data_IF_704813583351
#
_entry.id   IF_704813583351
#
_cell.length_a   1.000
_cell.length_b   1.000
_cell.length_c   1.000
_cell.angle_alpha   90.00
_cell.angle_beta   90.00
_cell.angle_gamma   90.00
#
_symmetry.space_group_name_H-M   'P 1'
#
loop_
_entity.id
_entity.type
_entity.pdbx_description
1 polymer ?
#
# COMPACT_ATOMS: atom_id res chain seq x y z
N UNK A 1 30.66 -44.56 -20.19
CA UNK A 1 29.29 -43.58 -19.98
C UNK A 1 29.48 -42.54 -20.12
N UNK A 2 30.17 -41.79 -20.87
CA UNK A 2 29.22 -40.73 -22.00
C UNK A 2 27.70 -40.61 -21.60
N UNK A 3 27.34 -39.37 -22.08
CA UNK A 3 27.52 -38.06 -22.52
C UNK A 3 26.81 -37.19 -22.07
N UNK A 4 27.28 -35.90 -23.19
CA UNK A 4 26.63 -34.76 -22.98
C UNK A 4 26.43 -33.65 -21.79
N UNK A 5 26.35 -32.37 -22.01
CA UNK A 5 26.99 -31.76 -23.07
C UNK A 5 27.39 -30.24 -22.57
N UNK A 6 28.53 -29.68 -22.74
CA UNK A 6 29.09 -28.33 -22.77
C UNK A 6 27.93 -27.35 -23.81
N UNK A 7 26.96 -26.73 -23.28
CA UNK A 7 26.23 -25.60 -23.77
C UNK A 7 26.87 -24.30 -23.41
N UNK A 8 28.18 -23.69 -24.36
CA UNK A 8 28.18 -22.32 -24.21
C UNK A 8 27.55 -21.51 -23.81
N UNK A 9 28.22 -20.78 -22.85
CA UNK A 9 27.61 -19.42 -22.20
C UNK A 9 28.09 -18.58 -23.62
N UNK A 10 26.89 -18.22 -24.15
CA UNK A 10 26.89 -17.23 -25.55
C UNK A 10 26.62 -15.97 -24.58
N UNK A 11 27.83 -15.99 -24.11
CA UNK A 11 27.55 -14.07 -23.82
C UNK A 11 27.34 -13.35 -25.31
N UNK A 12 26.15 -13.07 -25.42
CA UNK A 12 25.52 -11.90 -26.12
C UNK A 12 25.84 -10.69 -25.60
N UNK A 13 27.17 -10.70 -25.56
CA UNK A 13 27.27 -8.87 -25.41
C UNK A 13 26.75 -8.32 -26.28
N UNK A 14 25.54 -7.49 -26.21
CA UNK A 14 24.77 -6.68 -27.20
C UNK A 14 26.01 -5.97 -27.33
N UNK A 15 26.91 -5.81 -28.55
CA UNK A 15 27.53 -4.72 -29.12
C UNK A 15 27.27 -3.53 -28.63
N UNK A 16 27.80 -2.46 -27.76
CA UNK A 16 27.27 -0.97 -27.46
C UNK A 16 26.45 -0.61 -28.88
N UNK A 17 24.83 0.11 -28.28
CA UNK A 17 24.76 0.84 -28.85
C UNK A 17 25.40 2.23 -28.29
N UNK A 18 25.78 3.32 -29.36
CA UNK A 18 26.89 4.17 -29.05
C UNK A 18 26.17 5.23 -27.90
N UNK A 19 26.93 4.99 -26.88
CA UNK A 19 26.74 6.87 -25.73
C UNK A 19 26.16 7.67 -27.21
N UNK A 20 24.99 7.54 -27.15
CA UNK A 20 24.32 8.81 -27.84
C UNK A 20 23.10 8.91 -26.75
N UNK A 21 22.68 9.97 -26.16
CA UNK A 21 21.80 10.53 -25.78
C UNK A 21 21.13 9.48 -24.82
N UNK A 22 21.53 9.28 -23.56
CA UNK A 22 20.46 8.38 -22.84
C UNK A 22 19.48 9.29 -22.46
N UNK A 23 18.39 8.75 -23.19
CA UNK A 23 16.71 9.30 -22.85
C UNK A 23 16.05 8.82 -21.35
N UNK A 24 15.44 9.49 -20.83
CA UNK A 24 14.78 9.11 -19.54
C UNK A 24 14.40 8.07 -19.42
N UNK A 25 14.02 7.14 -18.79
CA UNK A 25 12.94 5.66 -18.96
C UNK A 25 11.75 6.26 -19.28
N UNK A 26 10.72 5.79 -19.99
CA UNK A 26 9.75 6.14 -19.88
C UNK A 26 8.50 5.09 -19.09
N UNK A 27 6.89 5.34 -19.24
CA UNK A 27 6.29 3.95 -18.62
C UNK A 27 6.56 2.62 -19.49
N UNK A 28 6.68 2.80 -20.84
CA UNK A 28 6.74 1.74 -21.62
C UNK A 28 7.72 1.26 -21.09
N UNK A 29 8.80 1.50 -21.06
CA UNK A 29 10.67 0.69 -20.86
C UNK A 29 10.24 0.35 -19.62
N UNK A 30 9.74 0.79 -18.12
CA UNK A 30 9.17 -0.20 -17.20
C UNK A 30 8.44 -0.94 -17.43
N UNK A 31 7.15 -1.09 -18.34
CA UNK A 31 5.91 -2.14 -18.12
C UNK A 31 7.26 -3.64 -19.64
N UNK A 32 8.10 -3.14 -20.30
CA UNK A 32 9.25 -3.85 -20.90
C UNK A 32 10.16 -4.63 -19.92
N UNK A 33 10.53 -3.97 -19.83
CA UNK A 33 11.36 -4.50 -17.90
C UNK A 33 10.78 -5.69 -17.44
N UNK A 34 9.35 -5.61 -16.81
CA UNK A 34 8.49 -6.17 -16.07
C UNK A 34 8.34 -7.49 -17.30
N UNK A 35 7.83 -7.29 -18.35
CA UNK A 35 7.24 -8.21 -19.58
C UNK A 35 8.82 -9.13 -19.73
N UNK A 36 9.55 -8.68 -19.83
CA UNK A 36 11.32 -9.40 -20.44
C UNK A 36 11.44 -9.99 -18.78
N UNK A 37 10.51 -9.92 -17.76
CA UNK A 37 11.51 -10.42 -16.15
C UNK A 37 12.66 -9.77 -16.23
N UNK A 38 13.05 -8.44 -16.64
CA UNK A 38 14.42 -7.96 -15.96
C UNK A 38 14.32 -7.76 -14.75
N UNK A 39 12.74 -7.28 -14.18
CA UNK A 39 12.47 -7.10 -13.07
C UNK A 39 11.82 -8.41 -12.71
N UNK A 40 12.17 -9.04 -11.51
CA UNK A 40 11.42 -10.13 -10.91
C UNK A 40 11.22 -9.75 -8.88
N UNK A 41 11.73 -8.83 -8.61
CA UNK A 41 11.43 -8.24 -6.91
C UNK A 41 11.12 -6.91 -7.16
N UNK A 42 9.91 -6.55 -7.11
CA UNK A 42 9.14 -5.68 -7.48
C UNK A 42 8.98 -5.32 -6.25
N UNK A 43 8.83 -4.35 -5.14
CA UNK A 43 8.60 -3.48 -4.02
C UNK A 43 7.54 -2.36 -4.69
N UNK A 44 6.38 -2.93 -3.52
CA UNK A 44 5.48 -1.37 -3.70
C UNK A 44 5.35 -0.62 -2.71
N UNK A 45 5.53 0.60 -2.78
CA UNK A 45 4.87 2.06 -1.52
C UNK A 45 3.77 2.61 -2.12
N UNK A 46 3.10 3.21 -0.87
CA UNK A 46 2.11 4.32 -0.98
C UNK A 46 0.93 4.05 -0.69
N UNK A 47 -0.07 4.84 -0.38
CA UNK A 47 -1.75 4.89 -0.50
C UNK A 47 -2.30 4.72 -1.18
N UNK A 48 -3.48 3.72 -1.56
CA UNK A 48 -3.92 3.34 -2.67
C UNK A 48 -5.79 3.50 -2.60
N UNK A 49 -6.09 4.40 -1.35
CA UNK A 49 -7.56 4.44 -0.87
C UNK A 49 -8.07 5.62 -1.20
N UNK A 50 -7.68 6.67 -2.19
CA UNK A 50 -8.43 7.84 -2.96
C UNK A 50 -9.45 7.30 -3.66
N UNK A 51 -9.34 6.28 -5.04
CA UNK A 51 -10.33 6.14 -5.65
C UNK A 51 -11.03 4.75 -5.12
N UNK A 52 -10.80 4.57 -3.43
CA UNK A 52 -12.22 3.37 -3.04
C UNK A 52 -12.78 4.56 -2.46
N UNK A 53 -13.02 5.86 -2.44
CA UNK A 53 -13.61 6.71 -1.43
C UNK A 53 -13.26 7.04 -0.25
N UNK A 54 -12.24 6.44 -0.44
CA UNK A 54 -11.41 7.21 1.50
C UNK A 54 -11.22 8.38 1.04
N UNK A 55 -11.20 9.28 1.46
CA UNK A 55 -10.74 10.75 0.74
C UNK A 55 -10.03 11.14 2.02
N UNK A 56 -8.34 11.84 1.19
CA UNK A 56 -7.58 12.30 2.04
C UNK A 56 -8.00 13.38 2.83
N UNK A 57 -7.30 13.18 4.38
CA UNK A 57 -7.39 13.69 5.19
C UNK A 57 -6.66 15.76 4.95
N UNK A 58 -6.11 15.78 3.90
CA UNK A 58 -5.61 16.70 3.45
C UNK A 58 -6.09 17.95 2.87
N UNK A 59 -6.96 17.12 2.01
CA UNK A 59 -7.75 17.70 0.61
C UNK A 59 -8.78 18.69 1.14
N UNK A 60 -8.84 19.70 0.20
CA UNK A 60 -9.90 20.58 0.59
C UNK A 60 -11.51 20.00 0.68
N UNK A 61 -12.13 20.69 1.39
CA UNK A 61 -13.71 20.84 0.70
C UNK A 61 -13.92 19.22 1.68
N UNK A 62 -13.38 18.34 2.50
CA UNK A 62 -13.83 17.01 3.14
C UNK A 62 -14.27 16.99 4.16
N UNK A 63 -15.38 15.98 4.65
CA UNK A 63 -15.92 16.03 6.34
C UNK A 63 -15.36 15.77 6.96
N UNK A 64 -13.90 15.24 6.63
CA UNK A 64 -13.12 15.34 8.23
C UNK A 64 -12.45 16.63 8.19
N UNK A 65 -12.47 17.13 7.52
CA UNK A 65 -11.85 18.82 7.46
C UNK A 65 -11.71 19.17 8.80
N UNK A 66 -13.09 19.29 9.53
CA UNK A 66 -13.17 19.96 10.72
C UNK A 66 -12.47 18.80 11.64
N UNK A 67 -12.12 17.89 11.44
CA UNK A 67 -10.80 16.81 12.70
C UNK A 67 -9.67 17.37 11.98
N UNK A 68 -9.15 18.18 11.09
CA UNK A 68 -8.10 18.94 11.34
C UNK A 68 -7.38 19.99 12.48
N UNK A 69 -8.82 20.59 13.17
CA UNK A 69 -8.29 21.04 13.92
C UNK A 69 -7.78 20.73 15.10
N UNK A 70 -8.13 19.64 15.45
CA UNK A 70 -7.93 18.45 16.67
C UNK A 70 -6.58 17.57 15.66
N UNK A 71 -5.13 17.87 16.49
CA UNK A 71 -4.10 17.21 15.58
C UNK A 71 -4.16 16.00 16.21
N UNK A 72 -4.89 15.17 15.86
CA UNK A 72 -5.40 13.85 16.22
C UNK A 72 -4.78 13.05 15.98
N UNK A 73 -3.44 12.87 14.71
CA UNK A 73 -2.57 11.91 14.79
C UNK A 73 -1.55 12.37 15.44
N UNK A 74 -1.13 13.27 16.47
CA UNK A 74 -0.19 13.30 17.89
C UNK A 74 -0.60 12.29 18.95
N UNK A 75 0.60 11.55 19.43
CA UNK A 75 0.68 10.92 20.97
C UNK A 75 -0.04 11.88 21.99
N UNK A 76 -0.13 12.93 22.30
CA UNK A 76 -0.18 14.00 22.59
C UNK A 76 -1.86 14.17 22.66
N UNK A 77 -2.69 14.60 21.39
CA UNK A 77 -4.18 14.52 21.40
C UNK A 77 -4.45 13.06 21.41
N UNK A 78 -3.90 11.98 21.82
CA UNK A 78 -5.14 11.22 21.39
C UNK A 78 -5.79 10.71 22.92
N UNK A 79 -4.84 11.44 24.12
CA UNK A 79 -4.82 11.34 25.35
C UNK A 79 -6.35 12.96 25.69
N UNK A 80 -6.40 13.64 24.67
CA UNK A 80 -7.12 14.83 24.45
C UNK A 80 -8.18 14.66 23.87
N UNK A 81 -8.21 13.95 22.93
CA UNK A 81 -9.17 13.79 21.76
C UNK A 81 -9.96 12.08 21.73
N UNK A 82 -9.80 11.61 22.33
CA UNK A 82 -10.10 10.22 22.11
C UNK A 82 -11.45 9.97 21.47
N UNK A 83 -12.26 10.33 21.92
CA UNK A 83 -13.57 10.49 20.73
C UNK A 83 -13.60 11.62 19.61
N UNK A 84 -13.12 12.59 19.34
CA UNK A 84 -12.43 12.61 17.77
C UNK A 84 -11.86 11.38 17.01
N UNK A 85 -11.20 10.69 17.71
CA UNK A 85 -10.22 9.65 17.33
C UNK A 85 -11.21 8.45 17.15
N UNK A 86 -12.13 8.25 17.82
CA UNK A 86 -13.33 7.10 17.79
C UNK A 86 -14.17 7.66 16.85
N UNK A 87 -14.64 8.58 16.70
CA UNK A 87 -15.73 9.37 15.91
C UNK A 87 -15.07 9.20 14.37
N UNK A 88 -13.54 8.98 14.03
CA UNK A 88 -12.89 9.12 12.65
C UNK A 88 -13.19 7.48 12.23
N UNK A 89 -12.47 6.63 13.33
CA UNK A 89 -12.58 5.39 13.10
C UNK A 89 -13.87 4.45 13.09
N UNK A 90 -14.87 5.25 13.32
CA UNK A 90 -16.38 4.88 12.79
C UNK A 90 -16.38 5.01 11.15
N UNK A 91 -15.96 5.50 10.79
CA UNK A 91 -15.67 6.33 9.53
C UNK A 91 -15.42 5.84 8.58
N UNK A 92 -14.43 5.33 9.00
CA UNK A 92 -12.95 4.23 8.36
C UNK A 92 -13.27 2.87 8.62
N UNK A 93 -14.50 2.17 9.29
CA UNK A 93 -14.85 0.71 9.76
C UNK A 93 -15.15 0.06 8.53
N UNK A 94 -13.99 -1.06 8.67
CA UNK A 94 -13.93 -2.10 7.32
C UNK A 94 -15.36 -2.39 6.64
N UNK A 95 -15.13 -2.20 5.51
CA UNK A 95 -17.03 -2.41 5.16
C UNK A 95 -17.89 -1.86 4.24
N UNK A 96 -17.38 -0.34 4.38
CA UNK A 96 -17.94 0.79 4.02
C UNK A 96 -17.29 0.93 2.60
N UNK A 97 -16.32 0.21 2.02
CA UNK A 97 -15.04 0.30 1.29
C UNK A 97 -14.30 -0.62 0.27
N UNK A 98 -14.51 -0.78 -0.94
CA UNK A 98 -14.62 -1.54 -1.82
C UNK A 98 -12.64 -1.64 -2.43
N UNK A 99 -12.18 -2.58 -2.72
CA UNK A 99 -10.77 -2.19 -3.30
C UNK A 99 -11.13 -2.51 -4.82
N UNK A 100 -10.22 -1.13 -5.52
CA UNK A 100 -10.06 -0.58 -6.57
C UNK A 100 -9.44 -1.19 -7.87
N UNK A 101 -9.22 -0.87 -8.77
CA UNK A 101 -8.37 -1.39 -9.73
C UNK A 101 -6.91 -1.45 -9.40
N UNK A 102 -6.22 -0.40 -8.55
CA UNK A 102 -5.36 -0.47 -8.26
C UNK A 102 -4.69 -1.59 -7.53
N UNK A 103 -5.82 -1.82 -6.55
CA UNK A 103 -5.69 -3.58 -5.30
C UNK A 103 -5.63 -4.14 -6.42
N UNK A 104 -6.49 -4.54 -7.00
CA UNK A 104 -6.01 -5.76 -8.20
C UNK A 104 -4.91 -5.33 -9.14
N UNK A 105 -4.51 -5.22 -9.10
CA UNK A 105 -3.20 -4.30 -10.17
C UNK A 105 -2.35 -5.05 -8.91
N UNK A 106 -2.15 -4.62 -7.60
CA UNK A 106 -1.13 -5.03 -6.73
C UNK A 106 -1.22 -6.52 -6.87
N UNK A 107 -2.82 -6.81 -6.98
CA UNK A 107 -2.98 -8.32 -6.65
C UNK A 107 -2.27 -9.24 -7.79
N UNK A 108 -2.73 -8.69 -9.31
CA UNK A 108 -1.87 -9.36 -10.43
C UNK A 108 -0.60 -9.37 -9.87
N UNK A 109 0.20 -8.29 -10.08
CA UNK A 109 2.16 -8.37 -9.29
C UNK A 109 1.89 -9.15 -8.84
N UNK A 110 1.24 -10.26 -7.33
CA UNK A 110 1.58 -11.06 -6.86
C UNK A 110 1.28 -12.10 -7.47
N UNK A 111 0.31 -12.30 -7.69
CA UNK A 111 -0.57 -13.82 -8.76
C UNK A 111 0.48 -14.13 -10.07
N UNK A 112 1.43 -12.98 -10.41
CA UNK A 112 2.25 -13.59 -11.25
C UNK A 112 3.99 -13.59 -10.30
N UNK A 113 3.77 -13.41 -9.12
CA UNK A 113 5.03 -13.84 -8.56
C UNK A 113 5.93 -12.08 -8.39
N UNK A 114 5.75 -11.35 -8.65
CA UNK A 114 6.66 -10.07 -8.98
C UNK A 114 6.67 -9.08 -7.48
N UNK A 115 5.61 -9.15 -6.64
CA UNK A 115 5.11 -8.68 -5.35
C UNK A 115 4.34 -9.67 -4.77
N UNK A 116 4.24 -9.11 -3.16
CA UNK A 116 4.00 -9.51 -1.86
C UNK A 116 2.51 -9.25 -1.67
N UNK A 117 1.13 -9.96 -1.59
CA UNK A 117 0.02 -9.27 -1.10
C UNK A 117 -0.19 -10.80 -0.03
N UNK A 118 -0.02 -11.31 0.27
CA UNK A 118 -0.34 -12.20 1.33
C UNK A 118 0.12 -11.52 2.53
N UNK A 119 -0.37 -11.69 3.91
CA UNK A 119 -0.19 -11.09 4.70
C UNK A 119 1.95 -11.02 5.63
N UNK A 120 1.97 -12.02 5.10
CA UNK A 120 3.45 -12.05 5.67
C UNK A 120 4.33 -11.17 5.11
N UNK A 121 3.78 -10.87 3.35
CA UNK A 121 4.87 -9.87 2.63
C UNK A 121 4.00 -8.48 2.79
N UNK A 122 3.02 -8.24 3.33
CA UNK A 122 2.31 -6.85 3.30
C UNK A 122 3.06 -6.22 4.62
N UNK A 123 3.32 -5.01 4.48
CA UNK A 123 4.19 -4.37 5.55
C UNK A 123 3.10 -2.86 5.92
N UNK A 124 2.08 -2.70 7.13
CA UNK A 124 0.96 -2.03 7.42
C UNK A 124 1.69 -0.74 8.33
N UNK A 125 2.79 -0.06 7.60
CA UNK A 125 3.48 1.23 7.97
C UNK A 125 2.86 1.74 9.07
N UNK A 126 1.44 1.84 8.98
CA UNK A 126 0.96 2.93 10.06
C UNK A 126 0.15 1.98 10.53
N UNK A 127 -0.06 0.66 10.52
CA UNK A 127 -0.57 0.12 11.74
C UNK A 127 -1.39 -0.51 11.04
N UNK A 128 -2.97 -1.03 11.59
CA UNK A 128 -4.03 -1.64 11.48
C UNK A 128 -5.25 -1.76 12.21
N UNK A 129 -6.45 -1.92 11.07
CA UNK A 129 -7.57 -1.69 12.53
C UNK A 129 -7.76 -3.25 12.57
N UNK A 130 -7.20 -4.24 12.29
CA UNK A 130 -7.55 -5.41 12.69
C UNK A 130 -7.28 -6.06 14.04
N UNK A 131 -6.49 -5.28 14.56
CA UNK A 131 -6.26 -5.96 16.50
C UNK A 131 -6.00 -4.32 17.01
N UNK A 132 -6.09 -4.43 18.07
CA UNK A 132 -5.91 -3.43 18.99
C UNK A 132 -5.25 -4.11 20.04
N UNK A 133 -4.94 -2.54 20.81
CA UNK A 133 -4.41 -2.70 22.48
C UNK A 133 -5.30 -2.11 23.34
N UNK A 134 -4.77 -2.69 24.52
CA UNK A 134 -5.28 -1.57 26.01
C UNK A 134 -3.68 -0.90 26.20
N UNK A 135 -4.09 0.40 26.02
CA UNK A 135 -3.25 1.36 26.52
C UNK A 135 -1.97 1.69 27.65
N UNK A 136 -3.00 0.64 28.79
CA UNK A 136 -2.74 0.34 30.11
C UNK A 136 -1.73 -0.88 30.47
N UNK A 137 -2.35 -1.69 30.05
CA UNK A 137 -1.70 -3.16 30.55
C UNK A 137 -1.02 -3.94 29.32
N UNK A 138 -1.37 -2.99 28.04
CA UNK A 138 -0.86 -3.48 26.98
C UNK A 138 -1.65 -5.22 26.46
N UNK A 139 -2.64 -5.51 26.67
CA UNK A 139 -3.37 -6.57 26.46
C UNK A 139 -3.75 -6.68 25.39
N UNK A 140 -3.36 -7.39 24.53
CA UNK A 140 -3.80 -7.41 22.85
C UNK A 140 -5.11 -7.76 22.71
N UNK A 141 -6.43 -7.19 21.74
CA UNK A 141 -7.72 -7.30 21.73
C UNK A 141 -8.18 -7.65 20.17
N UNK A 142 -8.92 -8.42 19.54
CA UNK A 142 -9.08 -8.87 18.39
C UNK A 142 -9.76 -7.28 18.12
N UNK A 143 -9.32 -6.82 16.51
CA UNK A 143 -9.77 -5.46 16.55
C UNK A 143 -11.62 -5.43 15.99
N UNK A 144 -12.10 -7.06 15.86
CA UNK A 144 -13.62 -7.05 16.04
C UNK A 144 -14.04 -7.06 17.02
N UNK A 145 -13.60 -6.93 18.26
CA UNK A 145 -14.12 -6.94 19.32
C UNK A 145 -14.21 -5.11 19.91
N UNK A 146 -13.26 -4.41 19.29
CA UNK A 146 -13.49 -3.14 19.43
C UNK A 146 -14.64 -2.28 18.63
N UNK A 147 -15.12 -3.04 17.80
CA UNK A 147 -16.00 -2.41 16.99
C UNK A 147 -17.87 -1.92 17.59
N UNK A 148 -18.31 -3.15 18.77
CA UNK A 148 -19.28 -2.91 18.71
C UNK A 148 -19.31 -1.70 19.50
N UNK A 149 -18.19 -1.58 20.56
CA UNK A 149 -18.29 0.04 21.00
C UNK A 149 -18.19 1.02 20.13
N UNK A 150 -17.25 0.99 19.00
CA UNK A 150 -17.04 2.62 18.13
C UNK A 150 -18.17 2.79 17.82
N UNK A 151 -18.75 1.48 16.92
CA UNK A 151 -20.26 1.65 16.24
C UNK A 151 -21.49 2.39 17.18
N UNK A 152 -21.61 2.02 18.55
CA UNK A 152 -22.48 2.70 18.99
C UNK A 152 -21.84 4.14 20.38
N UNK A 153 -21.06 4.49 19.27
CA UNK A 153 -20.66 5.93 19.94
C UNK A 153 -19.63 5.49 21.19
N UNK A 154 -19.41 4.79 21.61
CA UNK A 154 -18.76 4.27 23.08
C UNK A 154 -17.40 4.38 23.18
N UNK A 155 -16.86 4.52 23.98
CA UNK A 155 -14.77 4.32 23.92
C UNK A 155 -14.52 2.96 24.64
N UNK A 156 -14.11 2.05 23.57
CA UNK A 156 -13.90 0.86 24.17
C UNK A 156 -12.96 0.83 25.25
N UNK A 157 -13.24 -0.53 26.00
CA UNK A 157 -12.78 -0.05 27.44
C UNK A 157 -12.05 -1.60 27.74
N UNK A 158 -11.10 -2.15 28.12
CA UNK A 158 -10.29 -3.15 28.53
C UNK A 158 -10.94 -3.82 29.94
N UNK A 159 -11.23 -5.29 29.33
CA UNK A 159 -11.98 -6.26 31.17
C UNK A 159 -10.88 -6.08 32.08
N UNK A 160 -9.99 -6.00 31.89
CA UNK A 160 -9.07 -6.93 32.86
C UNK A 160 -9.00 -4.97 33.86
N UNK A 161 -8.98 -3.99 33.31
CA UNK A 161 -8.17 -2.79 33.81
C UNK A 161 -8.50 -1.46 33.15
N UNK A 162 -9.54 -1.28 32.92
CA UNK A 162 -10.61 -0.27 32.15
C UNK A 162 -9.79 0.64 31.70
N UNK A 163 -8.68 0.50 31.27
CA UNK A 163 -7.68 1.10 30.08
C UNK A 163 -8.55 1.07 28.97
N UNK A 164 -8.58 2.31 27.82
CA UNK A 164 -8.73 2.52 27.26
C UNK A 164 -8.07 1.20 25.57
N UNK A 165 -8.98 0.68 24.91
CA UNK A 165 -8.60 0.12 23.77
C UNK A 165 -8.34 0.69 22.50
N UNK A 166 -7.18 1.18 22.24
CA UNK A 166 -6.55 1.68 21.01
C UNK A 166 -6.40 0.55 20.19
N UNK A 167 -7.23 0.91 18.61
CA UNK A 167 -7.07 -0.31 17.25
C UNK A 167 -5.57 0.05 16.75
N UNK A 168 -4.54 -0.55 16.47
CA UNK A 168 -2.88 -0.82 16.73
C UNK A 168 -2.50 0.16 15.19
N UNK A 169 -3.48 1.06 15.34
CA UNK A 169 -3.26 2.49 14.07
C UNK A 169 -1.83 3.21 15.12
N UNK A 170 -1.07 3.23 13.57
CA UNK A 170 0.49 4.24 14.42
C UNK A 170 0.02 5.96 14.90
N UNK A 171 0.43 6.26 15.47
CA UNK A 171 0.24 7.76 15.97
C UNK A 171 1.90 8.09 15.53
N UNK A 172 1.74 9.34 15.32
CA UNK A 172 3.00 10.36 15.56
C UNK A 172 3.59 10.49 17.09
N UNK A 173 4.65 10.21 17.10
CA UNK A 173 4.85 9.97 18.11
C UNK A 173 5.52 8.15 18.93
N UNK A 174 4.22 7.77 18.22
CA UNK A 174 4.38 5.76 18.28
C UNK A 174 5.60 5.41 17.66
N UNK A 175 6.45 3.75 18.06
CA UNK A 175 7.35 3.29 17.19
C UNK A 175 6.28 2.92 15.87
N UNK A 176 6.90 2.78 14.81
CA UNK A 176 6.26 1.59 13.55
C UNK A 176 6.23 0.31 13.81
N UNK A 177 5.74 -0.55 13.28
CA UNK A 177 5.36 -1.92 13.69
C UNK A 177 6.71 -2.96 13.48
N UNK A 178 6.76 -3.53 14.33
CA UNK A 178 7.95 -4.48 13.85
C UNK A 178 8.52 -4.97 12.84
N UNK A 179 7.36 -5.20 11.70
CA UNK A 179 7.28 -5.46 10.39
C UNK A 179 7.66 -4.71 9.48
N UNK A 180 7.72 -3.26 10.04
CA UNK A 180 8.41 -2.16 9.24
C UNK A 180 10.05 -2.74 9.23
N UNK A 181 10.44 -2.74 9.74
CA UNK A 181 11.90 -3.53 9.93
C UNK A 181 12.38 -4.51 8.59
N UNK A 182 11.43 -5.35 7.75
CA UNK A 182 11.65 -5.97 6.92
C UNK A 182 12.20 -4.89 5.41
N UNK A 183 12.16 -3.70 5.65
CA UNK A 183 12.06 -2.78 4.56
C UNK A 183 14.03 -3.20 4.44
N UNK A 184 14.68 -3.73 5.37
CA UNK A 184 16.37 -3.19 5.51
C UNK A 184 16.39 -4.50 4.69
N UNK A 185 15.73 -5.80 4.12
CA UNK A 185 16.16 -6.75 3.64
C UNK A 185 15.98 -6.31 1.96
N UNK A 186 14.25 -6.07 2.19
CA UNK A 186 13.14 -6.09 1.08
C UNK A 186 14.07 -4.74 -0.21
N UNK A 187 14.25 -3.76 0.40
CA UNK A 187 14.67 -2.46 0.07
C UNK A 187 16.00 -3.25 -0.83
N UNK A 188 17.18 -3.29 -0.31
CA UNK A 188 18.70 -3.33 -0.91
C UNK A 188 18.02 -4.36 -1.96
N UNK A 189 17.42 -5.16 -2.10
CA UNK A 189 16.95 -6.78 -2.83
C UNK A 189 15.93 -6.47 -4.26
N UNK A 190 15.63 -5.12 -3.87
CA UNK A 190 14.64 -4.67 -4.90
C UNK A 190 15.07 -4.55 -6.54
N UNK A 191 14.99 -4.67 -7.22
CA UNK A 191 15.19 -4.36 -8.93
C UNK A 191 14.04 -3.42 -9.21
N UNK A 192 13.06 -3.40 -9.28
CA UNK A 192 11.67 -1.74 -9.49
C UNK A 192 11.14 -1.25 -8.27
N UNK A 193 11.16 -0.29 -7.94
CA UNK A 193 9.89 0.44 -7.13
C UNK A 193 9.46 1.07 -7.32
N UNK A 194 7.74 0.71 -7.10
CA UNK A 194 6.99 1.23 -7.73
C UNK A 194 6.05 1.82 -6.32
N UNK A 195 5.99 3.37 -6.74
CA UNK A 195 5.65 4.62 -5.18
C UNK A 195 4.28 4.77 -6.07
N UNK A 196 3.28 4.55 -5.62
CA UNK A 196 1.79 4.74 -6.01
C UNK A 196 1.03 5.87 -4.87
N UNK A 197 0.91 6.64 -5.42
CA UNK A 197 -0.20 7.80 -4.47
C UNK A 197 0.44 8.35 -3.30
N UNK A 198 1.37 8.34 -2.98
CA UNK A 198 1.82 9.29 -1.17
C UNK A 198 2.86 10.48 -1.86
N UNK A 199 2.59 11.81 -1.07
CA UNK A 199 3.05 12.74 -0.74
C UNK A 199 4.45 12.36 -0.50
N UNK A 200 4.87 11.43 0.20
CA UNK A 200 6.40 11.19 0.50
C UNK A 200 6.70 12.44 1.69
N UNK A 201 5.75 12.76 2.63
CA UNK A 201 6.28 13.83 3.73
C UNK A 201 6.90 13.21 4.69
N UNK A 202 6.13 12.09 5.24
CA UNK A 202 6.63 11.66 6.40
C UNK A 202 7.09 10.77 6.68
N UNK A 203 8.36 10.52 7.75
CA UNK A 203 8.98 9.65 7.40
C UNK A 203 8.76 8.77 8.58
N UNK A 204 9.73 7.68 8.70
CA UNK A 204 10.74 7.06 7.84
C UNK A 204 10.02 6.32 6.86
N UNK A 205 9.13 6.85 6.34
CA UNK A 205 8.33 6.39 5.24
C UNK A 205 8.37 7.18 3.77
N UNK A 206 8.82 7.75 4.00
CA UNK A 206 9.74 8.77 2.29
C UNK A 206 10.86 8.25 2.88
N UNK A 207 11.72 8.48 3.32
CA UNK A 207 13.40 7.91 2.74
C UNK A 207 13.14 6.51 2.34
N UNK A 208 12.63 6.07 2.41
CA UNK A 208 12.39 4.07 1.62
C UNK A 208 12.64 4.38 0.39
N UNK A 209 12.21 5.32 -0.04
CA UNK A 209 12.27 5.93 -1.45
C UNK A 209 13.50 5.84 -1.83
N UNK A 210 14.71 6.17 -1.58
CA UNK A 210 15.76 6.30 -1.42
C UNK A 210 16.81 5.25 -1.12
N UNK A 211 16.10 3.97 -0.48
CA UNK A 211 16.78 2.85 0.32
C UNK A 211 17.06 1.66 -1.07
N UNK A 212 16.51 1.79 -2.10
CA UNK A 212 16.48 1.06 -3.09
C UNK A 212 17.67 1.40 -4.09
N UNK A 213 19.06 0.27 -4.53
CA UNK A 213 19.67 0.54 -5.05
C UNK A 213 19.98 2.06 -5.91
N UNK A 214 21.11 2.46 -6.48
CA UNK A 214 21.02 3.58 -7.03
C UNK A 214 21.07 3.20 -8.85
N UNK A 215 21.12 1.47 -9.40
CA UNK A 215 20.28 1.78 -10.49
C UNK A 215 19.01 1.05 -10.69
N UNK A 216 18.50 0.92 -9.98
CA UNK A 216 16.72 0.52 -9.82
C UNK A 216 16.46 1.44 -10.16
N UNK A 217 15.49 1.01 -11.23
CA UNK A 217 14.09 2.35 -11.20
C UNK A 217 13.08 2.29 -10.32
N UNK A 218 12.98 4.10 -10.48
CA UNK A 218 11.69 4.11 -9.31
C UNK A 218 10.00 4.56 -10.46
N UNK A 219 9.29 3.94 -10.93
CA UNK A 219 8.18 4.47 -11.25
C UNK A 219 7.84 4.81 -9.86
N UNK A 220 7.33 6.43 -9.94
CA UNK A 220 6.24 6.95 -9.85
C UNK A 220 4.96 7.29 -9.91
N UNK A 221 3.52 7.21 -9.59
CA UNK A 221 2.33 7.26 -10.78
C UNK A 221 1.36 8.01 -9.26
N UNK A 222 1.54 8.88 -9.53
CA UNK A 222 0.96 10.16 -8.53
C UNK A 222 0.55 11.26 -8.84
N UNK A 223 -0.57 12.05 -8.53
CA UNK A 223 -1.22 13.49 -9.12
C UNK A 223 0.43 14.31 -9.26
N UNK A 224 0.85 14.77 -8.74
CA UNK A 224 1.94 15.61 -8.29
C UNK A 224 3.27 14.53 -8.70
N UNK A 225 4.70 15.28 -8.47
CA UNK A 225 5.72 14.94 -8.26
C UNK A 225 5.75 15.17 -7.08
N UNK A 226 6.62 14.20 -6.00
CA UNK A 226 7.33 14.85 -4.93
C UNK A 226 7.92 13.59 -4.23
N UNK A 227 8.09 14.53 -2.75
CA UNK A 227 9.96 13.98 -1.90
C UNK A 227 10.78 13.78 -2.90
N UNK A 228 11.66 12.34 -2.66
CA UNK A 228 13.29 12.63 -2.82
C UNK A 228 12.96 12.59 -5.03
N UNK A 229 11.78 12.29 -5.50
CA UNK A 229 11.70 11.99 -6.96
C UNK A 229 11.81 13.74 -7.67
N UNK A 230 10.98 14.67 -6.62
CA UNK A 230 11.09 15.53 -7.26
C UNK A 230 12.77 16.55 -6.90
N UNK A 231 12.74 16.21 -5.74
CA UNK A 231 14.24 17.54 -5.14
C UNK A 231 15.80 16.33 -5.57
N UNK A 232 15.55 15.14 -5.30
CA UNK A 232 16.87 14.53 -5.97
C UNK A 232 16.50 13.28 -6.86
N UNK A 233 16.20 14.01 -8.04
CA UNK A 233 15.72 12.42 -9.39
C UNK A 233 17.37 11.62 -9.23
N UNK A 234 16.81 10.85 -10.18
CA UNK A 234 18.08 9.64 -10.74
C UNK A 234 18.08 9.30 -11.56
N UNK A 235 18.82 8.76 -12.90
CA UNK A 235 18.35 8.65 -14.05
C UNK A 235 17.73 7.54 -14.43
N UNK A 236 17.42 6.81 -13.83
CA UNK A 236 16.14 6.05 -13.86
C UNK A 236 14.95 6.15 -13.11
N UNK A 237 14.37 7.15 -13.19
CA UNK A 237 12.92 8.01 -12.00
C UNK A 237 12.27 7.97 -13.52
N UNK A 238 11.06 7.74 -13.08
CA UNK A 238 9.95 7.58 -13.87
C UNK A 238 8.79 8.29 -13.29
N UNK A 239 8.26 9.50 -13.91
CA UNK A 239 6.87 9.75 -12.62
C UNK A 239 5.71 9.85 -14.57
N UNK A 240 4.66 9.17 -13.67
CA UNK A 240 3.37 9.28 -13.96
C UNK A 240 2.68 9.69 -13.56
N UNK A 241 2.49 11.08 -14.17
CA UNK A 241 1.46 11.98 -13.34
C UNK A 241 0.16 12.24 -14.02
N UNK A 242 -0.76 12.32 -12.72
CA UNK A 242 -2.39 12.38 -13.18
C UNK A 242 -3.23 11.84 -12.39
N UNK A 243 -4.55 11.22 -12.92
CA UNK A 243 -4.96 10.55 -11.91
C UNK A 243 -4.43 8.89 -12.28
N UNK A 244 -4.57 8.18 -10.96
CA UNK A 244 -3.75 7.34 -10.73
C UNK A 244 -4.71 5.49 -11.27
N UNK A 245 -5.84 5.76 -11.51
CA UNK A 245 -6.82 4.71 -12.00
C UNK A 245 -6.52 4.72 -13.53
N UNK A 246 -6.25 6.10 -14.37
CA UNK A 246 -5.96 6.03 -15.47
C UNK A 246 -4.85 5.67 -16.13
N UNK A 247 -3.48 5.78 -15.03
CA UNK A 247 -1.87 5.60 -14.92
C UNK A 247 -2.18 4.42 -14.54
N UNK A 248 -2.64 3.55 -13.98
CA UNK A 248 -2.28 2.12 -13.65
C UNK A 248 -3.09 1.31 -14.56
N UNK A 249 -4.21 1.83 -15.17
CA UNK A 249 -4.69 0.92 -16.62
C UNK A 249 -3.83 1.15 -17.93
N UNK A 250 -3.31 2.42 -17.87
CA UNK A 250 -2.34 2.73 -18.79
C UNK A 250 -1.12 1.69 -18.61
N UNK A 251 -0.43 1.49 -17.49
CA UNK A 251 0.96 0.56 -17.61
C UNK A 251 -0.04 -0.96 -17.49
N UNK A 252 -0.81 -1.52 -16.93
CA UNK A 252 -1.64 -2.70 -17.49
C UNK A 252 -2.02 -2.74 -18.82
N UNK A 253 -2.08 -1.64 -19.75
CA UNK A 253 -2.43 -2.41 -20.93
C UNK A 253 -0.80 -2.31 -22.08
N UNK A 254 -0.24 -1.57 -21.06
CA UNK A 254 1.53 -1.83 -22.07
C UNK A 254 2.11 -3.25 -21.42
N UNK A 255 1.51 -3.48 -20.12
CA UNK A 255 2.02 -4.86 -19.85
C UNK A 255 1.21 -6.49 -20.79
N UNK A 256 0.07 -5.58 -21.02
CA UNK A 256 -0.84 -6.85 -21.81
C UNK A 256 -1.77 -7.67 -20.75
N UNK A 257 -2.06 -6.91 -19.50
CA UNK A 257 -2.57 -7.30 -18.59
C UNK A 257 -4.14 -6.99 -18.54
N UNK A 258 -4.95 -6.36 -19.30
CA UNK A 258 -5.85 -5.96 -19.57
C UNK A 258 -7.18 -7.17 -19.38
N UNK A 259 -7.13 -7.80 -20.18
CA UNK A 259 -8.17 -8.86 -19.93
C UNK A 259 -7.82 -9.90 -18.74
N UNK A 260 -6.88 -10.07 -18.27
CA UNK A 260 -6.20 -10.61 -16.45
C UNK A 260 -6.96 -9.89 -15.60
N UNK A 261 -6.76 -8.72 -15.70
CA UNK A 261 -7.25 -7.53 -14.54
C UNK A 261 -8.94 -7.37 -14.48
N UNK A 262 -9.44 -7.33 -15.51
CA UNK A 262 -10.87 -7.65 -15.93
C UNK A 262 -11.31 -8.89 -15.32
N UNK A 263 -10.91 -9.74 -15.62
CA UNK A 263 -11.30 -11.08 -15.27
C UNK A 263 -10.86 -10.97 -13.62
N UNK A 264 -10.21 -10.78 -13.25
CA UNK A 264 -10.05 -10.76 -11.65
C UNK A 264 -11.22 -9.80 -11.06
N UNK A 265 -11.07 -8.78 -11.33
CA UNK A 265 -11.83 -7.61 -11.19
C UNK A 265 -13.22 -8.10 -10.89
N UNK A 266 -13.86 -8.75 -11.95
CA UNK A 266 -15.33 -9.60 -12.01
C UNK A 266 -15.56 -10.87 -11.54
N UNK A 267 -14.54 -11.68 -11.35
CA UNK A 267 -14.37 -12.79 -10.18
C UNK A 267 -14.61 -12.28 -9.09
N UNK A 268 -13.88 -10.86 -8.25
CA UNK A 268 -14.00 -10.95 -6.83
C UNK A 268 -15.19 -10.22 -6.60
N UNK A 269 -15.89 -9.34 -7.73
CA UNK A 269 -17.07 -8.23 -7.32
C UNK A 269 -17.96 -9.27 -7.80
N UNK A 270 -18.08 -10.22 -8.73
CA UNK A 270 -19.19 -11.11 -9.14
C UNK A 270 -19.82 -12.19 -8.10
N UNK A 271 -18.74 -12.41 -7.02
CA UNK A 271 -19.46 -13.17 -5.98
C UNK A 271 -19.78 -13.34 -5.24
N UNK A 272 -20.44 -11.48 -4.68
CA UNK A 272 -21.67 -11.50 -3.52
C UNK A 272 -22.88 -11.21 -4.43
N UNK A 273 -23.85 -11.83 -4.26
CA UNK A 273 -24.87 -12.01 -4.50
C UNK A 273 -25.34 -11.59 -2.57
N UNK A 274 -26.16 -10.29 -2.31
CA UNK A 274 -26.63 -9.46 -1.35
C UNK A 274 -27.57 -10.09 -0.47
N UNK A 275 -27.59 -10.99 0.46
CA UNK A 275 -28.72 -10.59 1.21
C UNK A 275 -29.36 -9.03 2.18
N UNK A 276 -29.77 -8.45 1.87
CA UNK A 276 -30.47 -7.48 2.60
C UNK A 276 -30.59 -7.70 4.47
N UNK A 277 -29.91 -6.91 5.11
CA UNK A 277 -30.34 -7.15 6.32
C UNK A 277 -29.21 -7.63 8.36
N UNK A 278 -28.14 -8.12 7.00
CA UNK A 278 -26.90 -8.25 8.49
C UNK A 278 -26.14 -7.89 8.33
N UNK A 279 -24.93 -7.29 9.59
CA UNK A 279 -24.00 -6.77 9.62
C UNK A 279 -23.00 -7.56 8.43
N UNK A 280 -22.16 -7.16 7.66
CA UNK A 280 -21.42 -7.70 6.87
C UNK A 280 -20.43 -8.30 7.95
N UNK A 281 -20.16 -9.50 8.15
CA UNK A 281 -19.58 -10.11 8.55
C UNK A 281 -18.29 -10.84 7.71
N UNK A 282 -17.00 -10.01 8.44
CA UNK A 282 -15.73 -10.48 7.79
C UNK A 282 -15.11 -12.13 7.35
N UNK A 283 -16.23 -12.80 7.67
CA UNK A 283 -15.70 -14.31 7.30
C UNK A 283 -15.68 -14.41 5.73
N UNK A 284 -16.23 -13.67 4.79
CA UNK A 284 -16.18 -14.23 3.54
C UNK A 284 -15.08 -13.48 2.22
N UNK A 285 -14.49 -12.59 2.76
CA UNK A 285 -13.07 -12.01 2.27
C UNK A 285 -11.95 -12.48 3.27
N UNK A 286 -11.00 -13.22 2.65
CA UNK A 286 -9.72 -13.97 3.60
C UNK A 286 -9.16 -12.50 3.87
N UNK A 287 -9.30 -12.60 4.97
CA UNK A 287 -8.93 -11.69 5.92
C UNK A 287 -7.32 -10.72 5.42
N UNK A 288 -6.96 -11.17 4.63
CA UNK A 288 -6.02 -10.25 3.99
C UNK A 288 -6.24 -9.12 3.04
N UNK A 289 -7.33 -9.03 3.07
CA UNK A 289 -7.45 -7.95 2.14
C UNK A 289 -8.22 -6.50 2.81
N UNK A 290 -9.09 -6.41 3.82
CA UNK A 290 -9.27 -5.25 4.74
C UNK A 290 -8.48 -4.52 4.91
N UNK A 291 -6.80 -4.85 5.42
CA UNK A 291 -5.62 -4.13 5.63
C UNK A 291 -5.47 -3.08 4.61
N UNK A 292 -5.81 -3.81 3.17
CA UNK A 292 -5.39 -3.19 1.94
C UNK A 292 -6.06 -2.05 1.88
N UNK A 293 -7.44 -1.93 2.28
CA UNK A 293 -8.22 -0.68 2.25
C UNK A 293 -8.78 0.21 3.81
N UNK A 294 -8.14 -0.41 4.38
CA UNK A 294 -8.14 0.13 5.59
C UNK A 294 -6.39 1.25 5.76
#
# INVERSE_FOLDING_TARGET
MALWGRRALVVLRLRGAGAGAQGKLSLLDIAELIRARACQRVVVMGRHQHPSGIQDFRSPGVPLQHLQQYDILTELTFSFTTQAFFTLAKELYPGKYRPNVIHYFLRLLHDKGLSGIPASKLVEAHGTFASATCTVCRRPVPGEDVWADVMADRIPRCPDCAGIVKPDIVFFGEPLPQRFLLHVVDFPMADLLLILGTSLEVEPFASLSEAVGSSVPRLLINRDLVGPLAWRPRSRDVAQLGDMVHSVERLVELLGWTEELQDLIQRETGKKGFQKGSPPHCSGVRSNWCGLVS
#
